data_IF_291182613374
#
_entry.id   IF_291182613374
#
_cell.length_a   1.000
_cell.length_b   1.000
_cell.length_c   1.000
_cell.angle_alpha   90.00
_cell.angle_beta   90.00
_cell.angle_gamma   90.00
#
_symmetry.space_group_name_H-M   'P 1'
#
loop_
_entity.id
_entity.type
_entity.pdbx_description
1 polymer ?
#
# COMPACT_ATOMS: atom_id res chain seq x y z
N UNK A 1 -28.51 3.96 5.49
CA UNK A 1 -27.20 4.07 5.19
C UNK A 1 -26.40 3.39 6.20
N UNK A 2 -25.19 2.55 6.37
CA UNK A 2 -24.67 2.32 7.24
C UNK A 2 -24.05 3.50 8.00
N UNK A 3 -23.92 3.40 9.22
CA UNK A 3 -23.36 4.32 10.18
C UNK A 3 -22.17 3.77 10.77
N UNK A 4 -21.08 4.79 10.84
CA UNK A 4 -19.84 3.89 11.28
C UNK A 4 -20.18 3.92 13.17
N UNK A 5 -19.31 2.56 13.70
CA UNK A 5 -19.59 2.18 14.99
C UNK A 5 -18.22 2.15 15.71
N UNK A 6 -17.84 3.22 16.32
CA UNK A 6 -16.77 2.87 17.10
C UNK A 6 -16.03 1.93 18.20
N UNK A 7 -17.25 1.66 18.75
CA UNK A 7 -17.04 0.57 19.33
C UNK A 7 -16.39 -1.29 18.63
N UNK A 8 -16.56 -0.77 17.42
CA UNK A 8 -15.69 -2.01 16.48
C UNK A 8 -14.43 -1.53 16.80
N UNK A 9 -13.69 -0.86 16.73
CA UNK A 9 -12.48 -0.31 16.33
C UNK A 9 -11.65 -1.18 17.32
N UNK A 10 -11.74 -2.14 18.52
CA UNK A 10 -10.99 -2.93 19.13
C UNK A 10 -11.21 -4.42 19.18
N UNK A 11 -11.88 -4.86 18.00
CA UNK A 11 -13.10 -5.92 17.49
C UNK A 11 -11.83 -6.26 16.27
N UNK A 12 -10.84 -7.37 16.85
CA UNK A 12 -9.82 -7.81 15.62
C UNK A 12 -10.24 -8.46 14.58
N UNK A 13 -11.47 -8.16 14.51
CA UNK A 13 -12.64 -9.26 13.42
C UNK A 13 -12.74 -8.28 12.14
N UNK A 14 -13.12 -6.64 13.12
CA UNK A 14 -13.11 -5.14 12.34
C UNK A 14 -12.06 -4.62 11.84
N UNK A 15 -11.08 -5.48 10.89
CA UNK A 15 -9.97 -4.61 10.89
C UNK A 15 -9.73 -3.74 9.41
N UNK A 16 -11.18 -4.56 8.68
CA UNK A 16 -11.89 -3.51 6.88
C UNK A 16 -13.27 -3.61 7.05
N UNK A 17 -13.95 -2.17 6.22
CA UNK A 17 -15.18 -2.61 5.80
C UNK A 17 -15.43 -1.80 4.91
N UNK A 18 -15.65 -2.34 4.04
CA UNK A 18 -15.70 -1.42 2.39
C UNK A 18 -14.64 -1.25 1.36
N UNK A 19 -13.28 -1.30 2.37
CA UNK A 19 -12.00 -1.67 1.62
C UNK A 19 -11.72 -1.64 0.51
N UNK A 20 -11.12 -1.35 -0.78
CA UNK A 20 -10.83 -2.77 -2.02
C UNK A 20 -9.77 -3.43 -1.32
N UNK A 21 -9.89 -4.45 -2.20
CA UNK A 21 -8.62 -5.53 -2.15
C UNK A 21 -7.30 -4.77 -2.13
N UNK A 22 -6.72 -5.53 -1.72
CA UNK A 22 -5.22 -5.27 -2.35
C UNK A 22 -4.74 -5.37 -3.72
N UNK A 23 -4.12 -4.70 -4.38
CA UNK A 23 -3.36 -4.84 -5.68
C UNK A 23 -2.25 -4.23 -5.66
N UNK A 24 -1.51 -4.54 -7.17
CA UNK A 24 -0.41 -3.91 -7.45
C UNK A 24 -0.40 -2.51 -7.51
N UNK A 25 0.43 -1.78 -7.48
CA UNK A 25 0.56 -0.43 -6.66
C UNK A 25 1.04 0.27 -8.54
N UNK A 26 0.75 -0.64 -9.77
CA UNK A 26 1.64 -0.26 -10.76
C UNK A 26 0.62 1.19 -11.70
N UNK A 27 1.73 2.26 -11.85
CA UNK A 27 0.85 3.55 -12.40
C UNK A 27 0.59 3.08 -14.22
N UNK A 28 -0.44 3.88 -14.59
CA UNK A 28 -0.74 3.47 -15.72
C UNK A 28 -0.81 4.64 -16.39
N UNK A 29 -1.09 5.40 -17.98
CA UNK A 29 -1.09 6.45 -18.72
C UNK A 29 -2.37 6.41 -19.71
N UNK A 30 -3.06 7.69 -19.96
CA UNK A 30 -4.29 7.02 -20.84
C UNK A 30 -3.26 6.55 -22.37
N UNK A 31 -2.13 7.14 -22.63
CA UNK A 31 -1.45 6.81 -24.05
C UNK A 31 -0.05 6.85 -23.69
N UNK A 32 0.17 6.42 -24.76
CA UNK A 32 2.36 6.31 -24.63
C UNK A 32 2.29 7.65 -24.84
N UNK A 33 2.02 8.62 -25.74
CA UNK A 33 2.35 10.27 -25.29
C UNK A 33 2.36 10.53 -23.66
N UNK A 34 1.01 10.44 -23.24
CA UNK A 34 1.14 10.98 -22.03
C UNK A 34 2.22 10.30 -20.83
N UNK A 35 2.43 9.18 -21.30
CA UNK A 35 3.34 8.13 -20.18
C UNK A 35 4.79 9.06 -20.88
N UNK A 36 5.36 8.79 -21.83
CA UNK A 36 6.66 9.40 -22.37
C UNK A 36 7.01 10.95 -21.59
N UNK A 37 5.47 11.80 -21.39
CA UNK A 37 5.55 13.15 -20.75
C UNK A 37 6.35 13.09 -19.61
N UNK A 38 5.02 12.48 -19.00
CA UNK A 38 5.21 11.70 -17.55
C UNK A 38 6.31 11.46 -16.76
N UNK A 39 7.09 10.47 -17.43
CA UNK A 39 8.14 9.99 -17.35
C UNK A 39 8.95 11.06 -17.30
N UNK A 40 9.22 11.81 -18.18
CA UNK A 40 10.63 12.69 -18.61
C UNK A 40 10.31 14.57 -17.99
N UNK A 41 9.15 14.87 -17.48
CA UNK A 41 8.71 15.98 -16.96
C UNK A 41 8.52 15.53 -15.15
N UNK A 42 8.29 14.21 -14.96
CA UNK A 42 7.84 13.55 -13.29
C UNK A 42 6.40 14.49 -13.21
N UNK A 43 5.89 14.11 -13.88
CA UNK A 43 4.07 14.86 -14.09
C UNK A 43 3.38 13.42 -13.54
N UNK A 44 2.37 13.91 -12.88
CA UNK A 44 1.25 12.90 -12.87
C UNK A 44 0.40 12.57 -13.63
N UNK A 45 0.05 11.04 -13.69
CA UNK A 45 -1.12 10.52 -14.69
C UNK A 45 -2.28 11.44 -14.80
N UNK A 46 -3.04 11.61 -15.79
CA UNK A 46 -4.26 12.06 -15.86
C UNK A 46 -5.57 11.37 -14.87
N UNK A 47 -5.36 9.83 -15.06
CA UNK A 47 -5.67 9.24 -14.15
C UNK A 47 -5.49 9.11 -12.14
N UNK A 48 -4.90 10.22 -11.80
CA UNK A 48 -4.90 11.05 -10.57
C UNK A 48 -4.84 12.06 -10.31
N UNK A 49 -5.26 12.71 -9.17
CA UNK A 49 -5.78 13.79 -8.81
C UNK A 49 -5.39 13.93 -7.24
N UNK A 50 -4.25 14.37 -6.94
CA UNK A 50 -3.90 14.90 -5.45
C UNK A 50 -4.55 15.36 -4.47
N UNK A 51 -5.18 15.18 -3.53
CA UNK A 51 -5.27 15.38 -2.21
C UNK A 51 -4.91 16.00 -1.36
N UNK A 52 -3.18 15.96 -1.45
CA UNK A 52 -2.30 16.74 -0.48
C UNK A 52 -2.48 17.96 -0.52
N UNK A 53 -2.04 18.83 0.55
CA UNK A 53 -1.56 19.56 0.95
C UNK A 53 -2.64 20.08 2.49
N UNK A 54 -3.51 21.43 2.45
CA UNK A 54 -3.84 21.90 3.93
C UNK A 54 -5.34 21.33 3.67
N UNK A 55 -5.42 20.37 5.16
CA UNK A 55 -6.77 20.01 5.36
C UNK A 55 -7.28 20.53 6.34
N UNK A 56 -8.34 20.81 7.08
CA UNK A 56 -8.96 21.18 7.98
C UNK A 56 -8.64 19.96 9.35
N UNK A 57 -8.39 20.13 10.54
CA UNK A 57 -8.18 19.66 10.98
C UNK A 57 -8.51 19.90 12.79
N UNK A 58 -8.98 18.70 13.39
CA UNK A 58 -9.14 18.81 14.83
C UNK A 58 -8.59 17.98 15.46
N UNK A 59 -7.58 18.14 16.87
CA UNK A 59 -7.58 17.24 17.92
C UNK A 59 -8.05 16.69 18.75
N UNK A 60 -7.88 15.58 19.17
CA UNK A 60 -8.91 15.06 20.22
C UNK A 60 -7.59 14.04 21.22
N UNK A 61 -7.75 13.96 22.44
CA UNK A 61 -7.19 13.23 23.32
C UNK A 61 -7.82 11.71 23.45
N UNK A 62 -9.16 11.49 23.38
CA UNK A 62 -9.77 10.19 22.96
C UNK A 62 -10.97 10.29 22.02
N UNK A 63 -11.37 9.60 21.67
CA UNK A 63 -12.87 9.37 21.13
C UNK A 63 -14.40 10.04 21.67
N UNK A 64 -14.12 9.87 22.85
CA UNK A 64 -15.15 10.85 24.14
C UNK A 64 -15.16 12.33 24.14
N UNK A 65 -13.97 12.72 23.33
CA UNK A 65 -13.69 14.22 23.73
C UNK A 65 -13.76 14.75 22.09
N UNK A 66 -13.80 13.61 21.22
CA UNK A 66 -13.33 14.11 19.98
C UNK A 66 -14.97 14.67 19.35
N UNK A 67 -15.36 15.67 18.17
CA UNK A 67 -16.31 16.36 17.62
C UNK A 67 -17.04 15.27 16.80
N UNK A 68 -18.27 15.03 17.36
CA UNK A 68 -19.41 14.59 16.66
C UNK A 68 -20.06 14.65 16.13
N UNK A 69 -20.12 14.53 14.70
CA UNK A 69 -21.26 14.63 13.60
C UNK A 69 -20.28 15.98 12.42
N UNK A 70 -18.98 15.69 12.95
CA UNK A 70 -17.86 16.44 11.51
C UNK A 70 -18.29 16.14 10.35
N UNK A 71 -18.54 15.02 9.92
CA UNK A 71 -18.70 14.38 8.82
C UNK A 71 -19.79 15.03 8.13
N UNK A 72 -21.01 15.26 8.57
CA UNK A 72 -22.45 15.88 7.97
C UNK A 72 -21.81 17.06 7.32
N UNK A 73 -22.70 17.33 6.07
CA UNK A 73 -21.82 18.34 4.95
C UNK A 73 -22.72 20.08 5.64
N UNK A 74 -23.63 19.67 6.78
CA UNK A 74 -23.66 21.25 6.99
C UNK A 74 -23.23 21.28 8.41
N UNK A 75 -21.79 20.31 8.58
CA UNK A 75 -21.08 21.20 9.58
C UNK A 75 -20.69 21.81 9.30
N UNK A 76 -19.76 23.01 9.94
CA UNK A 76 -18.99 24.22 9.42
C UNK A 76 -17.65 24.10 10.33
N UNK A 77 -16.20 23.48 9.41
CA UNK A 77 -14.87 23.23 9.94
C UNK A 77 -14.48 24.72 10.17
N UNK A 78 -14.72 25.90 9.95
CA UNK A 78 -14.26 27.31 9.50
C UNK A 78 -13.21 27.16 10.66
N UNK A 79 -13.61 27.01 11.93
CA UNK A 79 -12.37 27.41 13.09
C UNK A 79 -11.47 26.39 13.62
N UNK A 80 -11.38 25.24 12.90
CA UNK A 80 -11.02 24.19 12.84
C UNK A 80 -9.62 24.57 12.30
N UNK A 81 -8.21 24.19 12.86
CA UNK A 81 -6.77 24.33 12.21
C UNK A 81 -6.55 23.50 10.81
N UNK A 82 -5.50 24.24 10.25
CA UNK A 82 -5.06 23.75 8.74
C UNK A 82 -4.14 22.85 9.18
N UNK A 83 -3.44 21.55 8.41
CA UNK A 83 -2.65 20.89 8.82
C UNK A 83 -2.42 20.19 7.43
N UNK A 84 -0.95 19.76 7.17
CA UNK A 84 -0.50 19.12 6.20
C UNK A 84 -0.44 17.59 6.24
N UNK A 85 -1.40 17.43 4.78
CA UNK A 85 -1.28 15.97 4.12
C UNK A 85 -0.56 15.82 3.14
N UNK A 86 0.75 15.03 3.05
CA UNK A 86 0.92 13.64 3.97
C UNK A 86 1.50 14.85 5.28
N UNK A 87 1.29 14.12 6.96
CA UNK A 87 2.35 14.30 7.61
C UNK A 87 1.77 13.36 8.42
N UNK A 88 2.71 13.01 10.11
CA UNK A 88 2.47 12.81 11.36
C UNK A 88 2.14 13.74 12.02
N UNK A 89 0.90 13.77 12.94
CA UNK A 89 0.25 15.09 14.01
C UNK A 89 1.05 15.21 14.49
N UNK A 90 1.78 14.71 15.19
CA UNK A 90 3.23 14.84 16.23
C UNK A 90 4.59 15.72 15.36
N UNK A 91 4.15 15.69 13.61
CA UNK A 91 5.32 16.46 13.72
C UNK A 91 4.94 17.89 13.35
N UNK A 92 3.29 17.92 13.23
CA UNK A 92 2.59 19.22 13.34
C UNK A 92 2.15 20.14 14.37
N UNK A 93 3.05 19.28 15.67
CA UNK A 93 2.48 20.23 17.06
C UNK A 93 1.37 19.44 17.37
N UNK A 94 1.06 18.16 17.30
CA UNK A 94 0.07 17.91 17.65
C UNK A 94 0.48 16.35 18.33
N UNK A 95 -0.49 16.43 19.87
CA UNK A 95 0.21 15.26 20.46
C UNK A 95 2.05 14.62 20.38
N UNK A 96 3.03 13.84 21.33
CA UNK A 96 4.30 13.76 21.22
C UNK A 96 4.91 12.38 20.54
N UNK A 97 5.92 12.98 20.05
CA UNK A 97 6.34 11.48 19.59
C UNK A 97 6.83 10.70 20.62
N UNK A 98 6.38 9.54 20.63
CA UNK A 98 7.05 8.41 21.86
C UNK A 98 7.39 7.37 21.49
N UNK A 99 8.26 6.91 21.71
CA UNK A 99 9.37 5.94 21.05
C UNK A 99 9.31 4.47 22.28
N UNK A 100 8.63 3.09 21.75
CA UNK A 100 8.62 2.04 22.72
C UNK A 100 9.29 1.22 21.75
N UNK A 101 10.42 0.37 22.66
CA UNK A 101 10.99 -1.20 21.73
C UNK A 101 10.24 -2.34 21.80
N UNK A 102 10.33 -2.80 22.92
CA UNK A 102 9.35 -3.73 23.45
C UNK A 102 8.22 -4.30 24.25
N UNK A 103 7.84 -2.54 24.81
CA UNK A 103 6.84 -2.40 25.20
C UNK A 103 5.38 -1.94 24.72
N UNK A 104 4.05 -2.65 24.74
CA UNK A 104 3.07 -1.63 24.37
C UNK A 104 3.42 0.08 24.95
N UNK A 105 2.55 0.83 23.52
CA UNK A 105 2.55 2.38 24.55
C UNK A 105 2.20 2.55 25.39
N UNK A 106 0.62 1.95 25.81
CA UNK A 106 -0.02 1.91 27.10
C UNK A 106 0.58 1.21 28.41
N UNK A 107 1.46 0.71 28.41
CA UNK A 107 2.05 -0.09 29.37
C UNK A 107 2.06 1.02 30.47
N UNK A 108 2.06 0.68 31.84
CA UNK A 108 2.49 1.89 33.02
C UNK A 108 1.23 3.09 32.93
N UNK A 109 0.50 3.12 32.24
CA UNK A 109 -0.49 4.07 31.85
C UNK A 109 -2.04 3.52 31.75
N UNK A 110 -2.22 2.34 30.94
CA UNK A 110 -3.83 2.22 31.15
C UNK A 110 -3.31 0.60 31.61
N UNK A 111 -4.07 0.04 32.19
CA UNK A 111 -3.86 -1.79 32.26
C UNK A 111 -5.07 -2.04 31.46
N UNK A 112 -4.74 -2.66 30.32
CA UNK A 112 -5.82 -3.28 29.20
C UNK A 112 -5.45 -4.61 28.42
N UNK A 113 -6.07 -5.44 28.02
CA UNK A 113 -5.94 -6.81 27.66
C UNK A 113 -6.39 -7.22 25.87
N UNK A 114 -5.81 -8.22 25.34
CA UNK A 114 -6.14 -8.20 23.89
C UNK A 114 -7.63 -8.28 23.97
N UNK A 115 -7.72 -7.31 22.90
CA UNK A 115 -9.77 -6.99 22.30
C UNK A 115 -10.07 -6.21 23.52
N UNK A 116 -9.34 -5.01 23.96
CA UNK A 116 -9.25 -3.74 24.73
C UNK A 116 -8.35 -2.92 23.72
N UNK A 117 -9.00 -1.67 23.82
CA UNK A 117 -8.12 -0.61 23.41
C UNK A 117 -7.96 0.70 24.39
N UNK A 118 -6.64 1.54 24.43
CA UNK A 118 -6.60 2.64 26.13
C UNK A 118 -8.12 3.68 25.28
N UNK A 119 -8.87 4.23 26.50
CA UNK A 119 -9.85 4.81 26.32
C UNK A 119 -9.29 6.31 26.93
N UNK A 120 -8.11 6.45 28.07
CA UNK A 120 -8.11 7.55 28.96
C UNK A 120 -7.30 8.28 27.60
N UNK A 121 -6.01 7.70 26.85
CA UNK A 121 -5.20 8.57 26.35
C UNK A 121 -5.46 7.66 24.90
N UNK A 122 -6.32 7.80 23.79
CA UNK A 122 -6.42 7.07 22.19
C UNK A 122 -6.21 8.37 21.72
N UNK A 123 -5.53 9.15 21.22
CA UNK A 123 -5.97 10.30 20.00
C UNK A 123 -6.35 10.11 19.07
N UNK A 124 -7.56 10.93 18.87
CA UNK A 124 -8.01 10.76 17.82
C UNK A 124 -7.97 12.17 16.94
N UNK A 125 -7.34 12.03 15.73
CA UNK A 125 -7.48 12.95 14.68
C UNK A 125 -8.97 13.33 13.00
N UNK A 126 -9.05 14.22 13.80
CA UNK A 126 -10.17 14.61 12.64
C UNK A 126 -9.82 15.84 11.47
N UNK A 127 -10.20 14.99 10.23
CA UNK A 127 -9.41 15.83 8.87
C UNK A 127 -10.95 16.11 7.96
N UNK A 128 -10.40 17.19 7.14
CA UNK A 128 -11.71 17.44 6.43
C UNK A 128 -10.82 18.23 5.25
N UNK A 129 -11.26 17.86 3.97
CA UNK A 129 -10.95 17.83 2.77
C UNK A 129 -11.99 18.72 1.53
N UNK A 130 -12.01 19.82 0.98
CA UNK A 130 -13.44 19.57 0.06
C UNK A 130 -12.52 19.55 -1.16
N UNK A 131 -12.99 19.03 -2.20
CA UNK A 131 -12.64 18.79 -3.43
C UNK A 131 -13.85 18.82 -4.69
N UNK A 132 -13.49 19.20 -6.01
CA UNK A 132 -14.25 19.21 -6.62
C UNK A 132 -13.74 17.81 -7.65
N UNK A 133 -14.35 17.00 -8.16
CA UNK A 133 -14.16 16.28 -9.48
C UNK A 133 -13.58 16.92 -10.19
N UNK A 134 -12.44 16.54 -10.92
CA UNK A 134 -11.87 17.18 -12.07
C UNK A 134 -12.54 17.33 -13.05
N UNK A 135 -12.80 17.73 -14.49
CA UNK A 135 -13.70 17.26 -15.36
C UNK A 135 -13.59 16.22 -16.11
N UNK A 136 -12.06 15.60 -16.53
CA UNK A 136 -11.61 14.45 -16.84
C UNK A 136 -12.06 13.50 -15.95
N UNK A 137 -12.36 13.51 -15.45
CA UNK A 137 -12.63 12.32 -14.32
C UNK A 137 -14.07 12.36 -14.20
N UNK A 138 -14.80 13.00 -14.51
CA UNK A 138 -16.29 13.27 -14.45
C UNK A 138 -17.01 12.19 -15.04
N UNK A 139 -18.30 11.25 -14.37
CA UNK A 139 -18.82 10.74 -15.25
C UNK A 139 -18.23 8.86 -15.05
N UNK A 140 -17.11 8.84 -14.66
CA UNK A 140 -16.10 7.67 -14.61
C UNK A 140 -16.17 6.83 -13.11
N UNK A 141 -15.64 5.73 -12.98
CA UNK A 141 -15.38 4.98 -11.18
C UNK A 141 -14.66 6.37 -10.96
N UNK A 142 -15.00 6.59 -9.51
CA UNK A 142 -13.58 7.37 -9.02
C UNK A 142 -13.63 6.63 -7.54
N UNK A 143 -12.51 6.55 -7.34
CA UNK A 143 -11.80 6.00 -5.99
C UNK A 143 -10.82 7.24 -5.48
N UNK A 144 -10.45 6.64 -4.23
CA UNK A 144 -9.90 7.33 -3.56
C UNK A 144 -8.81 6.41 -2.52
N UNK A 145 -7.16 6.79 -2.61
CA UNK A 145 -6.00 6.04 -2.26
C UNK A 145 -5.07 6.80 -0.63
N UNK A 146 -5.54 6.11 -0.21
CA UNK A 146 -4.54 6.24 0.93
C UNK A 146 -3.38 5.78 1.54
N UNK A 147 -2.19 6.21 1.33
CA UNK A 147 -1.13 4.90 1.08
C UNK A 147 -0.32 5.02 2.46
N UNK A 148 -0.71 5.74 3.24
CA UNK A 148 -0.75 5.38 4.40
C UNK A 148 -1.60 6.57 5.49
N UNK A 149 -1.73 5.53 6.75
CA UNK A 149 -3.02 5.87 7.52
C UNK A 149 -2.42 5.22 8.87
N UNK A 150 -1.97 5.78 9.95
CA UNK A 150 -1.17 5.39 11.40
C UNK A 150 -2.68 5.66 12.57
N UNK A 151 -3.23 4.73 12.92
CA UNK A 151 -3.35 3.54 12.66
C UNK A 151 -4.58 2.91 12.07
N UNK A 152 -6.02 3.37 12.81
CA UNK A 152 -7.00 3.02 11.93
C UNK A 152 -8.07 3.97 11.40
N UNK A 153 -8.65 3.95 10.41
CA UNK A 153 -8.58 5.52 9.45
C UNK A 153 -10.61 5.13 9.22
N UNK A 154 -11.35 5.92 9.72
CA UNK A 154 -12.70 5.82 9.41
C UNK A 154 -13.17 6.86 8.07
N UNK A 155 -14.19 6.80 7.27
CA UNK A 155 -13.94 7.69 5.80
C UNK A 155 -15.63 8.03 5.97
N UNK A 156 -15.73 9.34 5.26
CA UNK A 156 -16.91 9.33 5.22
C UNK A 156 -16.94 10.70 4.05
N UNK A 157 -17.81 10.42 3.02
CA UNK A 157 -18.15 11.32 1.79
C UNK A 157 -19.40 11.96 1.80
N UNK A 158 -19.90 13.26 2.14
CA UNK A 158 -21.06 13.98 1.62
C UNK A 158 -21.98 13.40 2.80
N UNK A 159 -21.50 13.18 4.32
CA UNK A 159 -22.06 12.85 5.16
C UNK A 159 -22.00 11.26 5.47
N UNK A 160 -22.23 10.49 4.13
CA UNK A 160 -22.39 9.02 3.65
C UNK A 160 -21.09 8.36 4.71
N UNK A 161 -21.26 7.54 5.78
CA UNK A 161 -20.07 6.36 6.02
C UNK A 161 -19.64 6.04 4.35
N UNK A 162 -18.30 5.83 4.30
CA UNK A 162 -17.71 5.20 2.83
C UNK A 162 -16.87 3.56 3.09
N UNK A 163 -16.12 3.91 4.79
CA UNK A 163 -15.49 2.46 4.90
C UNK A 163 -14.59 2.95 6.28
N UNK A 164 -13.56 1.31 6.53
CA UNK A 164 -12.88 1.61 7.79
C UNK A 164 -11.50 0.81 6.98
N UNK A 165 -10.77 1.12 7.69
CA UNK A 165 -9.76 0.29 7.57
C UNK A 165 -8.38 0.30 8.51
N UNK A 166 -7.64 -0.35 9.25
CA UNK A 166 -6.71 -0.61 10.27
C UNK A 166 -5.16 -0.99 10.31
N UNK A 167 -4.60 -1.21 8.85
CA UNK A 167 -3.46 -1.31 7.98
C UNK A 167 -2.58 0.01 7.93
N UNK A 168 -1.52 0.37 8.67
CA UNK A 168 -0.54 1.60 8.91
C UNK A 168 0.33 2.01 7.87
N UNK A 169 0.76 0.59 7.26
CA UNK A 169 1.61 0.64 5.86
C UNK A 169 1.12 0.34 4.65
N UNK A 170 0.72 -0.23 4.20
CA UNK A 170 -0.42 -0.38 2.81
C UNK A 170 -1.52 0.30 2.99
N UNK A 171 -1.27 0.67 1.57
CA UNK A 171 -2.59 1.69 0.77
C UNK A 171 -4.45 1.28 1.37
N UNK A 172 -4.99 2.09 2.03
CA UNK A 172 -6.22 1.82 2.14
C UNK A 172 -7.01 2.58 1.07
N UNK A 173 -7.63 2.27 0.44
CA UNK A 173 -8.69 2.84 -0.88
C UNK A 173 -10.12 1.94 -1.14
N UNK A 174 -11.14 3.11 -1.29
CA UNK A 174 -12.27 3.12 -1.32
C UNK A 174 -13.07 3.29 -3.06
N UNK A 175 -13.28 3.00 -2.79
CA UNK A 175 -14.66 3.59 -4.07
C UNK A 175 -15.63 4.27 -3.67
N UNK A 176 -15.61 5.46 -4.68
CA UNK A 176 -16.56 6.79 -3.85
C UNK A 176 -17.89 7.37 -4.99
N UNK A 177 -17.78 6.30 -6.30
CA UNK A 177 -18.47 6.69 -7.38
C UNK A 177 -20.24 6.86 -6.51
N UNK A 178 -20.19 6.22 -6.03
CA UNK A 178 -22.07 6.51 -5.35
C UNK A 178 -21.97 7.25 -3.80
N UNK A 179 -21.26 7.72 -4.07
CA UNK A 179 -21.21 8.76 -2.75
C UNK A 179 -21.48 10.43 -3.32
N UNK A 180 -20.71 10.79 -4.85
CA UNK A 180 -20.40 11.95 -5.20
C UNK A 180 -21.51 12.65 -5.35
N UNK A 181 -21.50 14.03 -5.46
CA UNK A 181 -22.35 14.79 -6.05
C UNK A 181 -21.87 15.56 -6.79
N UNK A 182 -22.83 16.95 -7.44
CA UNK A 182 -21.98 17.73 -8.67
C UNK A 182 -21.65 18.57 -7.80
N UNK A 183 -20.26 19.73 -8.24
CA UNK A 183 -20.11 20.57 -7.54
C UNK A 183 -19.02 20.20 -6.42
N UNK A 184 -19.10 20.88 -5.57
CA UNK A 184 -17.97 20.66 -3.97
C UNK A 184 -18.19 19.53 -3.42
N UNK A 185 -17.41 18.50 -2.99
CA UNK A 185 -17.66 17.17 -2.06
C UNK A 185 -17.50 17.51 -0.60
N UNK A 186 -17.48 17.38 0.20
CA UNK A 186 -16.97 16.83 1.85
C UNK A 186 -16.39 16.00 2.11
N UNK A 187 -15.01 15.77 1.81
CA UNK A 187 -14.37 14.43 2.60
C UNK A 187 -14.32 14.66 4.13
N UNK A 188 -14.52 13.49 4.34
CA UNK A 188 -14.29 13.57 6.10
C UNK A 188 -13.42 12.11 6.67
N UNK A 189 -12.10 12.45 7.36
CA UNK A 189 -11.43 11.38 7.87
C UNK A 189 -11.20 11.46 9.43
N UNK A 190 -11.64 10.21 9.74
CA UNK A 190 -10.91 10.01 11.14
C UNK A 190 -9.70 8.90 11.43
N UNK A 191 -8.80 9.04 12.10
CA UNK A 191 -7.70 8.58 12.33
C UNK A 191 -7.54 8.11 13.94
N UNK A 192 -7.53 6.99 14.04
CA UNK A 192 -7.42 6.73 15.63
C UNK A 192 -5.72 6.06 15.63
N UNK A 193 -5.21 6.51 17.10
CA UNK A 193 -3.94 6.28 17.12
C UNK A 193 -4.15 4.77 17.62
N UNK A 194 -4.43 4.50 18.42
CA UNK A 194 -5.26 2.99 18.56
C UNK A 194 -6.21 2.38 18.62
N UNK A 195 -5.88 0.79 17.79
CA UNK A 195 -6.83 0.35 17.64
C UNK A 195 -6.60 -1.30 17.99
N UNK A 196 -7.43 -2.34 17.49
CA UNK A 196 -7.21 -3.73 17.84
C UNK A 196 -5.75 -4.06 16.94
N UNK A 197 -5.68 -3.63 15.82
CA UNK A 197 -4.45 -3.67 15.46
C UNK A 197 -3.22 -3.35 15.64
N UNK A 198 -3.19 -2.02 16.85
CA UNK A 198 -2.05 -1.80 17.39
C UNK A 198 -1.28 -3.20 18.56
N UNK A 199 -2.54 -4.10 18.72
CA UNK A 199 -1.51 -4.93 19.49
C UNK A 199 -0.67 -6.52 18.49
N UNK A 200 -1.01 -6.13 16.99
CA UNK A 200 -0.19 -6.55 16.35
C UNK A 200 1.09 -5.36 15.67
N UNK A 201 0.94 -4.30 15.31
CA UNK A 201 1.50 -3.37 15.53
C UNK A 201 3.05 -2.70 16.58
N UNK A 202 3.14 -3.39 17.40
CA UNK A 202 4.06 -3.35 18.21
C UNK A 202 6.03 -2.98 18.03
N UNK A 203 6.08 -2.95 17.07
CA UNK A 203 7.60 -3.13 16.06
C UNK A 203 8.62 -2.11 17.00
N UNK A 204 9.43 -2.20 17.45
CA UNK A 204 10.65 -1.47 17.83
C UNK A 204 10.68 0.24 16.64
N UNK A 205 9.92 1.08 17.44
CA UNK A 205 10.06 2.39 16.42
C UNK A 205 8.93 3.32 17.17
N UNK A 206 9.20 4.47 16.52
CA UNK A 206 8.24 5.76 17.18
C UNK A 206 6.63 5.50 16.87
N UNK A 207 5.95 5.69 18.15
CA UNK A 207 4.28 5.78 18.03
C UNK A 207 4.08 7.12 17.26
N UNK A 208 3.84 6.97 15.98
CA UNK A 208 3.29 8.03 15.19
C UNK A 208 1.57 7.96 15.13
N UNK A 209 1.02 8.82 14.43
CA UNK A 209 -0.33 8.84 14.01
C UNK A 209 -0.74 9.82 12.61
N UNK A 210 -1.48 9.83 12.50
CA UNK A 210 -2.35 10.64 11.11
C UNK A 210 -1.86 10.38 9.65
N UNK A 211 -2.64 11.12 8.68
CA UNK A 211 -2.46 10.62 7.29
C UNK A 211 -0.24 10.85 6.88
N UNK A 212 0.13 10.16 6.86
CA UNK A 212 1.93 10.53 6.68
C UNK A 212 2.12 9.81 5.44
N UNK A 213 1.77 9.36 4.39
CA UNK A 213 1.35 9.33 2.78
C UNK A 213 0.54 9.85 1.84
N UNK A 214 0.80 9.86 0.46
CA UNK A 214 0.13 10.85 -0.19
C UNK A 214 -1.58 9.86 -0.01
N UNK A 215 -2.32 10.92 -0.58
CA UNK A 215 -4.33 10.87 -0.91
C UNK A 215 -3.85 11.46 -1.96
N UNK A 216 -4.72 10.60 -2.76
CA UNK A 216 -5.22 10.77 -4.27
C UNK A 216 -6.79 9.97 -4.96
N UNK A 217 -7.26 10.87 -5.76
CA UNK A 217 -8.11 10.47 -6.32
C UNK A 217 -7.42 9.85 -7.09
N UNK A 218 -8.01 8.13 -7.81
CA UNK A 218 -8.31 8.12 -8.89
C UNK A 218 -9.37 7.27 -9.47
N UNK A 219 -9.19 7.31 -10.81
CA UNK A 219 -10.15 6.61 -11.91
C UNK A 219 -9.51 5.56 -12.63
N UNK A 220 -10.33 4.87 -13.31
CA UNK A 220 -9.92 3.43 -14.03
C UNK A 220 -10.45 3.88 -15.34
N UNK A 221 -9.79 3.25 -16.74
CA UNK A 221 -11.09 3.22 -18.10
C UNK A 221 -11.78 2.22 -18.29
N UNK A 222 -12.78 1.52 -18.78
CA UNK A 222 -13.60 0.42 -18.91
C UNK A 222 -13.01 -0.75 -18.76
N UNK A 223 -12.03 -0.76 -19.92
CA UNK A 223 -10.73 -2.28 -19.28
C UNK A 223 -9.50 -2.16 -19.29
N UNK A 224 -9.11 -2.40 -17.76
CA UNK A 224 -8.29 -1.86 -16.90
C UNK A 224 -7.08 -3.23 -16.30
N UNK A 225 -6.33 -2.83 -15.97
CA UNK A 225 -5.50 -3.95 -15.17
C UNK A 225 -5.76 -3.80 -13.77
N UNK A 226 -6.43 -4.22 -13.05
CA UNK A 226 -6.71 -4.37 -11.36
C UNK A 226 -5.38 -4.77 -10.86
N UNK A 227 -4.99 -5.93 -11.15
CA UNK A 227 -3.65 -6.25 -10.93
C UNK A 227 -2.86 -7.03 -11.53
N UNK A 228 -1.64 -7.06 -11.33
CA UNK A 228 -0.32 -7.37 -12.19
C UNK A 228 0.47 -7.94 -11.72
N UNK A 229 0.78 -9.22 -11.74
CA UNK A 229 1.90 -10.13 -11.13
C UNK A 229 3.19 -10.04 -12.52
N UNK A 230 4.48 -9.95 -12.67
CA UNK A 230 5.51 -10.15 -13.51
C UNK A 230 6.50 -11.05 -12.60
N UNK A 231 7.10 -12.37 -13.40
CA UNK A 231 7.65 -12.79 -12.77
C UNK A 231 8.66 -13.40 -14.27
N UNK A 232 9.87 -13.11 -13.71
CA UNK A 232 11.01 -13.08 -15.19
C UNK A 232 12.11 -14.08 -14.69
N UNK A 233 12.19 -15.10 -14.30
CA UNK A 233 12.74 -16.51 -13.72
C UNK A 233 13.74 -17.15 -15.08
N UNK A 234 15.39 -16.95 -15.14
CA UNK A 234 15.56 -17.91 -15.60
C UNK A 234 15.97 -19.47 -15.57
N UNK A 235 16.17 -20.22 -16.53
CA UNK A 235 16.56 -21.81 -16.30
C UNK A 235 17.53 -21.90 -15.18
N UNK A 236 18.02 -23.36 -15.04
CA UNK A 236 19.14 -23.42 -14.31
C UNK A 236 20.55 -23.19 -15.37
N UNK A 237 20.28 -23.54 -16.62
CA UNK A 237 21.59 -23.37 -17.32
C UNK A 237 21.45 -21.36 -17.39
N UNK A 238 20.73 -20.32 -17.52
CA UNK A 238 20.61 -19.19 -16.92
C UNK A 238 20.63 -18.90 -19.19
N UNK A 239 20.36 -19.67 -19.91
CA UNK A 239 20.25 -19.39 -21.58
C UNK A 239 18.94 -19.01 -21.70
N UNK A 240 18.03 -19.41 -20.97
CA UNK A 240 16.56 -18.81 -21.50
C UNK A 240 15.86 -18.59 -20.09
N UNK A 241 14.76 -18.03 -19.44
CA UNK A 241 14.19 -16.97 -19.07
C UNK A 241 12.67 -17.45 -19.64
N UNK A 242 11.44 -17.95 -18.51
CA UNK A 242 10.46 -17.55 -18.29
C UNK A 242 10.09 -16.13 -17.86
N UNK A 243 9.26 -15.52 -19.04
CA UNK A 243 8.43 -14.41 -18.99
C UNK A 243 7.04 -15.09 -18.37
N UNK A 244 6.81 -14.58 -17.10
CA UNK A 244 5.43 -14.88 -16.90
C UNK A 244 4.57 -13.85 -16.12
N UNK A 245 3.35 -13.32 -17.14
CA UNK A 245 2.95 -12.13 -16.24
C UNK A 245 1.28 -13.01 -16.10
N UNK A 246 0.63 -12.41 -15.26
CA UNK A 246 -0.71 -12.33 -14.55
C UNK A 246 -1.05 -11.39 -14.15
N UNK A 247 -2.37 -10.51 -14.84
CA UNK A 247 -3.48 -9.72 -15.45
C UNK A 247 -4.36 -10.12 -14.49
N UNK A 248 -5.43 -9.12 -13.55
CA UNK A 248 -6.52 -9.56 -12.98
C UNK A 248 -7.33 -8.14 -13.54
N UNK A 249 -8.22 -8.91 -14.61
CA UNK A 249 -8.83 -7.37 -15.84
C UNK A 249 -10.33 -7.09 -15.37
N UNK A 250 -10.53 -5.77 -15.16
CA UNK A 250 -12.01 -5.47 -15.32
C UNK A 250 -12.17 -4.95 -16.76
N UNK A 251 -13.15 -5.30 -17.43
CA UNK A 251 -13.61 -5.23 -18.71
C UNK A 251 -13.55 -5.91 -19.61
N UNK A 252 -13.61 -5.88 -21.02
CA UNK A 252 -12.96 -6.62 -22.47
C UNK A 252 -12.28 -6.07 -23.62
N UNK A 253 -11.82 -7.05 -23.99
CA UNK A 253 -11.07 -6.59 -25.33
C UNK A 253 -9.61 -7.00 -25.55
N UNK A 254 -8.44 -6.58 -25.62
CA UNK A 254 -7.25 -7.43 -25.88
C UNK A 254 -5.93 -6.39 -24.70
N UNK A 255 -5.23 -7.19 -24.79
CA UNK A 255 -3.76 -6.42 -23.95
C UNK A 255 -2.41 -6.69 -25.20
N UNK A 256 -1.76 -5.83 -25.15
CA UNK A 256 -0.39 -5.82 -26.12
C UNK A 256 0.67 -6.10 -24.88
N UNK A 257 1.87 -6.35 -25.32
CA UNK A 257 3.09 -6.69 -24.39
C UNK A 257 4.53 -6.20 -25.38
N UNK A 258 5.06 -4.95 -24.95
CA UNK A 258 6.76 -4.67 -25.75
C UNK A 258 7.50 -4.73 -24.54
N UNK A 259 8.17 -5.82 -24.75
CA UNK A 259 9.80 -5.57 -23.79
C UNK A 259 10.52 -6.12 -24.49
N UNK A 260 11.46 -4.62 -24.11
CA UNK A 260 12.86 -3.95 -24.99
C UNK A 260 13.70 -4.07 -24.05
N UNK A 261 15.33 -4.12 -24.74
CA UNK A 261 16.63 -3.74 -24.11
C UNK A 261 17.07 -2.96 -24.43
N UNK A 262 18.17 -1.79 -23.96
CA UNK A 262 18.69 -1.08 -24.58
C UNK A 262 18.23 -0.76 -25.86
N UNK A 263 16.82 -0.25 -26.29
CA UNK A 263 15.88 0.55 -26.90
C UNK A 263 16.31 -0.90 -28.51
N UNK A 264 16.31 -1.93 -28.15
CA UNK A 264 15.98 -3.35 -28.77
C UNK A 264 14.75 -4.44 -28.34
N UNK A 265 13.72 -4.30 -29.41
CA UNK A 265 12.71 -5.15 -29.21
C UNK A 265 12.99 -6.80 -28.91
N UNK A 266 12.46 -7.00 -27.74
CA UNK A 266 12.88 -8.66 -27.69
C UNK A 266 11.60 -9.24 -27.47
N UNK A 267 10.46 -8.55 -27.26
CA UNK A 267 9.20 -9.33 -27.59
C UNK A 267 8.30 -8.53 -27.41
N UNK A 268 7.25 -8.63 -28.76
CA UNK A 268 6.36 -7.91 -28.84
C UNK A 268 4.98 -8.59 -29.67
N UNK A 269 3.82 -9.06 -28.65
CA UNK A 269 2.68 -9.67 -28.71
C UNK A 269 1.50 -9.28 -28.45
N UNK A 270 0.36 -9.08 -29.10
CA UNK A 270 -1.09 -8.71 -28.87
C UNK A 270 -1.61 -10.00 -28.16
N UNK A 271 -2.59 -10.35 -27.57
CA UNK A 271 -3.56 -11.48 -27.02
C UNK A 271 -4.81 -10.64 -27.05
N UNK A 272 -6.09 -11.51 -27.09
CA UNK A 272 -7.21 -11.59 -26.51
C UNK A 272 -7.23 -11.64 -24.87
N UNK A 273 -8.13 -10.67 -24.13
CA UNK A 273 -8.36 -10.83 -22.66
C UNK A 273 -9.12 -12.40 -22.79
N UNK A 274 -9.36 -12.86 -21.70
CA UNK A 274 -10.30 -14.01 -21.87
C UNK A 274 -11.94 -13.24 -21.30
N UNK A 275 -12.65 -13.86 -21.20
CA UNK A 275 -13.96 -13.13 -21.10
C UNK A 275 -14.23 -14.23 -20.03
N UNK A 276 -15.05 -13.43 -18.95
CA UNK A 276 -15.42 -13.82 -17.90
C UNK A 276 -16.24 -14.96 -17.84
N UNK A 277 -15.70 -16.24 -18.03
CA UNK A 277 -16.12 -17.83 -17.38
C UNK A 277 -16.10 -17.66 -16.39
N UNK A 278 -17.03 -18.94 -15.78
CA UNK A 278 -17.87 -19.18 -14.54
C UNK A 278 -16.44 -19.88 -13.71
N UNK A 279 -15.42 -19.27 -13.66
CA UNK A 279 -14.76 -19.72 -12.91
C UNK A 279 -14.62 -18.39 -12.06
N UNK A 280 -15.15 -19.10 -10.22
CA UNK A 280 -15.39 -18.29 -9.35
C UNK A 280 -13.95 -17.80 -8.71
N UNK A 281 -13.26 -16.63 -8.96
CA UNK A 281 -12.22 -16.28 -8.61
C UNK A 281 -12.80 -16.69 -7.32
N UNK A 282 -10.91 -17.39 -7.12
CA UNK A 282 -11.08 -18.06 -5.99
C UNK A 282 -11.53 -18.25 -4.66
N UNK A 283 -12.91 -18.45 -4.28
CA UNK A 283 -13.94 -17.87 -2.85
C UNK A 283 -13.30 -18.39 -1.43
N UNK A 284 -11.86 -18.11 -1.60
CA UNK A 284 -11.25 -18.97 -0.15
C UNK A 284 -10.22 -17.40 -0.07
N UNK A 285 -10.87 -16.31 -0.16
CA UNK A 285 -10.23 -14.89 0.77
C UNK A 285 -10.98 -15.63 1.95
N UNK A 286 -10.76 -16.67 3.00
CA UNK A 286 -11.41 -16.23 4.11
C UNK A 286 -11.47 -15.32 5.39
N UNK A 287 -10.83 -14.28 4.46
CA UNK A 287 -10.60 -13.22 5.53
C UNK A 287 -11.33 -12.16 5.39
N UNK A 288 -11.60 -12.19 3.79
CA UNK A 288 -11.80 -10.29 3.23
C UNK A 288 -13.61 -9.91 3.54
N UNK A 289 -13.62 -9.50 4.87
CA UNK A 289 -15.17 -8.72 4.96
C UNK A 289 -15.73 -7.77 3.63
N UNK A 290 -16.18 -8.35 2.88
CA UNK A 290 -16.47 -7.35 2.11
C UNK A 290 -16.12 -5.82 1.46
N UNK A 291 -15.10 -6.36 0.16
CA UNK A 291 -14.14 -5.72 -0.21
C UNK A 291 -15.53 -5.30 -1.43
N UNK A 292 -15.57 -4.21 -2.13
CA UNK A 292 -16.17 -3.56 -2.95
C UNK A 292 -15.71 -4.09 -4.34
N UNK A 293 -14.98 -5.29 -4.88
CA UNK A 293 -14.12 -5.82 -5.71
C UNK A 293 -15.53 -6.17 -7.17
N UNK A 294 -15.11 -5.57 -7.76
CA UNK A 294 -15.84 -6.01 -9.12
C UNK A 294 -15.28 -7.02 -9.40
N UNK A 295 -16.17 -8.27 -10.03
CA UNK A 295 -15.73 -9.42 -10.60
C UNK A 295 -14.66 -9.50 -11.72
N UNK A 296 -13.33 -9.42 -11.42
CA UNK A 296 -11.80 -9.49 -12.16
C UNK A 296 -11.73 -10.67 -12.55
N UNK A 297 -10.98 -10.59 -14.25
CA UNK A 297 -10.84 -12.33 -14.38
C UNK A 297 -9.54 -12.14 -14.76
N UNK A 298 -8.77 -13.12 -14.42
CA UNK A 298 -7.66 -13.82 -14.41
C UNK A 298 -6.79 -14.01 -15.96
N UNK A 299 -5.76 -13.38 -16.19
CA UNK A 299 -5.41 -13.46 -17.51
C UNK A 299 -4.18 -14.08 -17.34
N UNK A 300 -3.44 -15.24 -18.32
CA UNK A 300 -1.83 -15.78 -17.70
C UNK A 300 -1.11 -15.83 -19.15
N UNK A 301 0.05 -15.43 -19.05
CA UNK A 301 1.13 -15.12 -20.13
C UNK A 301 2.23 -15.43 -20.12
N UNK A 302 2.97 -16.56 -20.94
CA UNK A 302 3.85 -16.73 -20.67
C UNK A 302 4.82 -17.39 -21.48
N UNK A 303 6.43 -16.73 -21.80
CA UNK A 303 7.08 -16.57 -22.95
C UNK A 303 8.31 -16.99 -22.55
N UNK A 304 9.07 -17.60 -23.16
CA UNK A 304 11.08 -17.91 -23.88
C UNK A 304 11.58 -17.00 -24.01
N UNK A 305 12.51 -16.15 -23.08
CA UNK A 305 13.03 -15.23 -23.77
C UNK A 305 14.46 -15.84 -23.88
N UNK A 306 15.48 -15.66 -24.70
CA UNK A 306 17.19 -16.43 -24.98
C UNK A 306 17.59 -15.47 -24.48
N UNK A 307 18.79 -16.16 -23.68
CA UNK A 307 19.90 -14.89 -23.85
C UNK A 307 19.49 -13.85 -22.89
N UNK A 308 19.18 -13.92 -21.81
CA UNK A 308 18.28 -12.53 -21.48
C UNK A 308 19.75 -11.95 -20.51
N UNK A 309 19.99 -10.54 -20.24
CA UNK A 309 20.88 -9.69 -19.51
C UNK A 309 20.15 -10.12 -17.89
N UNK A 310 20.93 -10.66 -17.04
CA UNK A 310 20.27 -11.32 -16.08
C UNK A 310 20.84 -9.76 -15.04
N UNK A 311 19.36 -9.86 -13.98
CA UNK A 311 19.64 -8.73 -13.09
C UNK A 311 20.63 -9.31 -11.65
N UNK A 312 21.60 -8.53 -11.38
CA UNK A 312 22.59 -8.70 -9.52
C UNK A 312 22.38 -7.17 -9.07
N UNK A 313 22.83 -7.12 -7.81
CA UNK A 313 22.79 -6.25 -7.06
C UNK A 313 24.09 -5.28 -7.55
N UNK A 314 25.44 -6.56 -8.27
CA UNK A 314 26.69 -5.72 -8.74
C UNK A 314 26.40 -4.64 -10.43
N UNK A 315 25.28 -5.66 -10.70
CA UNK A 315 24.99 -5.55 -12.30
C UNK A 315 23.37 -5.25 -12.33
N UNK A 316 22.75 -4.34 -12.19
CA UNK A 316 21.23 -4.36 -12.25
C UNK A 316 20.71 -3.87 -13.24
N UNK A 317 20.72 -4.94 -14.47
CA UNK A 317 19.99 -5.30 -15.69
C UNK A 317 18.80 -5.17 -15.37
N UNK A 318 17.67 -3.84 -15.96
CA UNK A 318 16.35 -3.90 -16.08
C UNK A 318 16.06 -3.75 -17.54
N UNK A 319 14.78 -4.82 -18.01
CA UNK A 319 14.70 -4.09 -19.19
C UNK A 319 12.82 -3.27 -18.97
N UNK A 320 12.68 -2.65 -20.45
CA UNK A 320 11.53 -1.96 -20.61
C UNK A 320 10.53 -3.10 -20.62
N UNK A 321 9.33 -2.91 -19.75
CA UNK A 321 8.41 -3.68 -20.64
C UNK A 321 7.11 -2.80 -20.67
N UNK A 322 6.40 -2.70 -21.85
CA UNK A 322 5.12 -1.67 -21.70
C UNK A 322 3.96 -2.49 -22.08
N UNK A 323 2.96 -2.59 -21.21
CA UNK A 323 1.65 -3.54 -21.01
C UNK A 323 0.75 -2.14 -21.78
N UNK A 324 0.21 -2.37 -22.81
CA UNK A 324 -1.33 -2.14 -23.50
C UNK A 324 -2.91 -2.51 -23.05
N UNK A 325 -3.73 -1.92 -22.45
CA UNK A 325 -5.19 -2.48 -22.53
C UNK A 325 -5.97 -1.73 -23.69
N UNK A 326 -6.59 -2.51 -24.05
CA UNK A 326 -7.67 -1.95 -25.51
C UNK A 326 -9.54 -2.90 -25.03
N UNK A 327 -9.99 -2.07 -25.29
CA UNK A 327 -11.10 -2.26 -25.66
C UNK A 327 -12.01 -3.41 -26.42
N UNK A 328 -12.86 -3.40 -27.18
CA UNK A 328 -13.45 -4.34 -28.00
C UNK A 328 -12.81 -3.94 -29.28
N UNK A 329 -13.29 -2.38 -29.33
CA UNK A 329 -13.63 -1.58 -30.52
C UNK A 329 -11.61 -1.52 -30.98
N UNK A 330 -11.08 -1.60 -29.92
CA UNK A 330 -9.18 -1.69 -30.51
C UNK A 330 -9.07 -0.30 -30.15
N UNK A 331 -9.58 0.45 -29.38
CA UNK A 331 -9.14 1.72 -28.79
C UNK A 331 -8.37 1.64 -27.46
N UNK A 332 -7.07 2.14 -27.06
CA UNK A 332 -6.28 2.02 -26.22
C UNK A 332 -7.18 2.71 -24.93
N UNK A 333 -7.37 1.96 -23.39
CA UNK A 333 -7.77 2.09 -22.53
C UNK A 333 -6.48 2.58 -21.35
N UNK A 334 -5.17 2.00 -21.31
CA UNK A 334 -4.15 2.76 -20.66
C UNK A 334 -2.88 1.51 -21.05
N UNK A 335 -2.02 2.29 -20.29
CA UNK A 335 -0.58 2.13 -21.18
C UNK A 335 0.54 1.72 -19.73
N UNK A 336 0.73 0.71 -19.34
CA UNK A 336 1.55 0.62 -18.28
C UNK A 336 3.07 -0.17 -18.55
N UNK A 337 3.82 1.03 -17.79
CA UNK A 337 5.17 1.10 -17.91
C UNK A 337 5.82 -0.07 -16.56
N UNK A 338 6.28 -0.89 -16.81
CA UNK A 338 7.11 -1.62 -15.65
C UNK A 338 8.67 -2.28 -16.53
N UNK A 339 9.30 -1.87 -15.17
CA UNK A 339 10.97 -2.72 -15.62
C UNK A 339 11.00 -4.19 -15.11
N UNK A 340 11.50 -4.25 -15.44
CA UNK A 340 11.95 -6.36 -15.16
C UNK A 340 12.98 -6.34 -15.16
N UNK A 341 13.56 -7.32 -14.23
CA UNK A 341 15.08 -8.13 -13.89
C UNK A 341 14.77 -9.31 -13.94
N UNK A 342 15.62 -10.02 -14.71
CA UNK A 342 15.64 -11.28 -15.24
C UNK A 342 16.56 -12.12 -14.22
N UNK A 343 16.06 -13.02 -12.87
CA UNK A 343 17.09 -13.55 -11.82
C UNK A 343 16.24 -14.82 -11.24
N UNK A 344 17.00 -15.62 -10.87
CA UNK A 344 16.88 -16.45 -10.38
C UNK A 344 17.83 -16.97 -8.71
N UNK A 345 16.73 -16.83 -8.26
CA UNK A 345 17.10 -17.27 -7.00
C UNK A 345 16.87 -18.06 -5.55
N UNK A 346 17.72 -18.93 -5.61
CA UNK A 346 17.58 -20.22 -4.95
C UNK A 346 18.71 -20.75 -3.64
N UNK A 347 17.79 -21.22 -2.82
CA UNK A 347 18.34 -22.25 -1.96
C UNK A 347 18.73 -23.72 -2.72
N UNK A 348 20.25 -23.87 -2.95
CA UNK A 348 20.84 -25.21 -3.00
C UNK A 348 21.94 -25.84 -1.81
N UNK A 349 21.22 -26.85 -0.90
CA UNK A 349 22.10 -27.41 -0.16
C UNK A 349 22.47 -26.64 0.70
N UNK A 350 21.31 -25.94 1.78
CA UNK A 350 21.53 -24.85 2.64
C UNK A 350 22.37 -23.02 1.84
N UNK A 351 22.39 -22.95 0.98
CA UNK A 351 23.66 -21.92 0.49
C UNK A 351 22.58 -21.58 -0.49
N UNK A 352 22.29 -19.70 -0.28
CA UNK A 352 21.41 -19.09 -1.06
C UNK A 352 22.46 -18.57 -2.35
N UNK A 353 21.81 -18.57 -3.96
CA UNK A 353 22.09 -18.21 -4.78
C UNK A 353 21.47 -17.22 -6.00
N UNK A 354 22.12 -16.34 -6.29
CA UNK A 354 21.46 -15.43 -7.25
C UNK A 354 22.46 -15.91 -8.34
N UNK A 355 21.53 -16.58 -10.00
CA UNK A 355 21.71 -17.04 -10.89
C UNK A 355 22.83 -17.68 -11.04
N UNK A 356 23.11 -19.07 -10.01
CA UNK A 356 23.81 -20.00 -9.73
C UNK A 356 25.14 -19.45 -8.96
N UNK A 357 25.42 -18.12 -8.65
CA UNK A 357 26.19 -17.82 -7.79
C UNK A 357 25.68 -17.27 -6.18
N UNK A 358 26.91 -18.10 -5.37
CA UNK A 358 26.65 -17.83 -3.81
C UNK A 358 26.52 -15.95 -3.34
N UNK A 359 25.55 -15.52 -3.00
CA UNK A 359 24.99 -14.67 -2.59
C UNK A 359 25.23 -14.42 -0.71
N UNK A 360 25.82 -13.36 -0.26
CA UNK A 360 25.72 -12.35 1.01
C UNK A 360 25.28 -11.83 1.16
N UNK A 361 24.24 -11.15 1.67
CA UNK A 361 23.14 -10.27 2.48
C UNK A 361 24.66 -9.33 3.31
N UNK A 362 25.33 -8.32 2.39
CA UNK A 362 25.83 -7.22 3.29
C UNK A 362 25.10 -5.95 3.68
N UNK A 363 23.72 -6.46 4.12
CA UNK A 363 22.92 -5.51 4.66
C UNK A 363 22.64 -4.60 5.50
N UNK A 364 21.41 -4.18 5.63
CA UNK A 364 21.14 -3.34 7.02
C UNK A 364 19.55 -3.16 7.06
N UNK A 365 19.28 -2.87 8.59
CA UNK A 365 17.91 -3.18 8.85
C UNK A 365 17.42 -1.21 8.62
N UNK A 366 16.29 -0.84 7.84
CA UNK A 366 16.12 0.63 7.45
C UNK A 366 14.73 0.44 8.11
N UNK A 367 14.78 1.82 9.04
CA UNK A 367 12.95 2.43 9.13
C UNK A 367 13.29 3.04 8.04
N UNK A 368 11.94 3.40 7.34
CA UNK A 368 11.77 4.45 6.51
C UNK A 368 11.04 5.74 7.32
N UNK A 369 12.20 6.35 7.76
CA UNK A 369 12.26 7.38 8.59
C UNK A 369 13.27 9.07 7.90
N UNK A 370 13.03 10.10 8.31
CA UNK A 370 13.45 10.81 8.59
C UNK A 370 13.62 12.41 9.65
N UNK A 371 14.42 12.70 9.97
CA UNK A 371 14.54 13.24 11.45
C UNK A 371 13.34 14.63 11.76
N UNK A 372 12.81 14.73 10.14
CA UNK A 372 12.17 16.08 10.22
C UNK A 372 11.20 16.11 9.83
N UNK A 373 10.79 14.58 9.23
CA UNK A 373 9.27 14.57 8.98
C UNK A 373 8.47 13.42 9.26
N UNK A 374 9.12 12.58 9.90
CA UNK A 374 9.32 11.23 10.38
C UNK A 374 8.58 9.91 9.54
N UNK A 375 8.21 9.70 9.08
CA UNK A 375 8.03 8.41 8.04
C UNK A 375 7.37 8.80 6.74
N UNK A 376 7.09 9.90 6.44
CA UNK A 376 7.21 10.84 5.40
C UNK A 376 8.65 10.96 4.73
N UNK A 377 8.69 10.18 3.82
CA UNK A 377 10.06 10.57 3.39
C UNK A 377 10.14 10.55 1.74
N UNK A 378 10.89 11.56 1.44
CA UNK A 378 11.05 12.11 -0.10
C UNK A 378 12.02 10.90 -0.23
N UNK A 379 11.25 11.16 -2.31
CA UNK A 379 12.34 10.72 -3.22
C UNK A 379 13.86 11.20 -3.08
N UNK A 380 14.07 12.25 -3.00
CA UNK A 380 15.45 12.85 -2.78
C UNK A 380 16.14 12.18 -1.62
N UNK A 381 15.42 12.15 -0.50
CA UNK A 381 15.94 11.26 0.98
C UNK A 381 16.34 9.80 0.69
N UNK A 382 15.36 9.52 -0.46
CA UNK A 382 15.68 7.42 -0.61
C UNK A 382 16.35 7.26 -1.48
N UNK A 383 16.56 8.22 -2.72
CA UNK A 383 17.86 8.08 -3.77
C UNK A 383 19.23 8.64 -2.47
N UNK A 384 19.26 9.53 -2.12
CA UNK A 384 20.32 9.45 -0.78
C UNK A 384 20.57 8.32 -0.02
N UNK A 385 19.82 7.75 0.40
CA UNK A 385 20.28 6.44 1.25
C UNK A 385 21.22 5.16 0.42
N UNK A 386 20.47 5.39 -0.40
CA UNK A 386 20.79 3.83 -1.29
C UNK A 386 21.92 4.03 -2.19
N UNK A 387 22.77 5.65 -2.44
CA UNK A 387 23.51 6.27 -2.95
C UNK A 387 24.83 6.16 -1.67
N UNK A 388 24.45 6.62 -0.77
CA UNK A 388 25.22 6.10 0.32
C UNK A 388 25.45 4.83 0.51
N UNK A 389 24.47 3.76 0.38
CA UNK A 389 24.47 2.12 1.03
C UNK A 389 25.54 1.79 -0.38
N UNK A 390 25.56 1.82 -1.34
CA UNK A 390 26.28 1.50 -2.66
C UNK A 390 27.92 1.84 -2.56
N UNK A 391 27.82 3.17 -1.81
CA UNK A 391 29.33 3.95 -2.08
C UNK A 391 29.88 3.20 -0.61
N UNK A 392 29.61 2.61 0.08
CA UNK A 392 29.76 1.65 1.13
C UNK A 392 30.22 0.27 1.27
N UNK A 393 29.74 -0.10 -0.02
CA UNK A 393 29.17 -1.59 -0.43
C UNK A 393 27.90 -2.35 0.45
N UNK A 394 27.08 -1.47 0.63
CA UNK A 394 26.03 -2.39 1.45
C UNK A 394 25.60 -2.64 0.62
N UNK A 395 24.60 -3.80 0.52
CA UNK A 395 23.50 -4.29 -0.82
C UNK A 395 22.87 -5.10 -0.81
N UNK A 396 22.26 -5.07 0.50
CA UNK A 396 20.84 -5.28 1.08
C UNK A 396 20.39 -4.29 1.91
N UNK A 397 18.88 -3.96 2.26
CA UNK A 397 18.19 -3.24 3.35
C UNK A 397 17.23 -4.53 3.51
N UNK A 398 16.55 -4.70 5.23
CA UNK A 398 15.51 -4.97 5.68
C UNK A 398 14.62 -3.91 5.96
N UNK A 399 13.61 -3.72 5.52
CA UNK A 399 12.55 -3.27 5.97
C UNK A 399 12.03 -3.42 7.15
N UNK A 400 12.53 -2.56 8.52
CA UNK A 400 12.23 -3.56 9.81
C UNK A 400 11.41 -1.59 9.80
N UNK A 401 10.26 -2.26 10.46
CA UNK A 401 9.74 -3.19 10.41
C UNK A 401 8.20 -3.72 9.91
N UNK A 402 8.15 -3.31 9.01
CA UNK A 402 6.64 -2.36 7.95
C UNK A 402 7.22 -2.35 6.64
N UNK A 403 5.86 -2.51 5.40
CA UNK A 403 6.15 -2.30 4.07
C UNK A 403 6.60 -0.76 4.10
N UNK A 404 7.58 -0.64 3.47
CA UNK A 404 8.08 1.02 2.99
C UNK A 404 7.10 1.54 1.93
N UNK A 405 7.18 2.55 1.18
CA UNK A 405 6.35 2.97 0.37
C UNK A 405 7.04 2.71 -0.97
N UNK A 406 6.30 2.62 -2.25
CA UNK A 406 5.89 1.71 -3.35
C UNK A 406 7.93 2.02 -3.93
N UNK A 407 8.11 3.45 -3.96
CA UNK A 407 9.36 4.02 -4.75
C UNK A 407 10.38 3.64 -3.88
N UNK A 408 10.43 2.45 -2.97
CA UNK A 408 11.92 2.41 -2.87
C UNK A 408 11.99 1.32 -3.48
N UNK A 409 10.92 0.06 -3.15
CA UNK A 409 11.44 -0.89 -3.60
C UNK A 409 11.84 -0.69 -5.67
N UNK A 410 11.20 -0.18 -6.30
CA UNK A 410 11.72 0.60 -7.71
C UNK A 410 13.02 1.10 -7.36
N UNK A 411 13.40 1.97 -6.44
CA UNK A 411 14.76 2.15 -6.16
C UNK A 411 16.01 0.82 -6.15
N UNK A 412 15.03 0.03 -5.18
CA UNK A 412 16.18 -0.58 -5.09
C UNK A 412 16.82 -1.48 -6.49
N UNK A 413 15.41 -1.80 -7.26
CA UNK A 413 15.94 -2.39 -8.65
C UNK A 413 16.78 -1.91 -9.48
N UNK A 414 16.72 -0.44 -9.48
CA UNK A 414 17.43 0.47 -10.49
C UNK A 414 18.58 0.21 -9.89
N UNK A 415 19.12 0.54 -7.98
CA UNK A 415 20.20 0.79 -7.45
C UNK A 415 21.02 -0.90 -7.35
N UNK A 416 20.28 -1.80 -7.57
CA UNK A 416 20.99 -2.88 -7.65
C UNK A 416 20.86 -3.47 -5.70
N UNK A 417 19.99 -3.31 -5.19
CA UNK A 417 20.08 -3.62 -3.48
C UNK A 417 18.98 -4.80 -3.51
N UNK A 418 19.17 -5.77 -2.54
CA UNK A 418 18.46 -6.92 -2.21
C UNK A 418 17.91 -6.25 -1.22
N UNK A 419 16.21 -6.67 -1.20
CA UNK A 419 15.50 -6.57 -0.38
C UNK A 419 15.13 -7.61 0.61
N UNK A 420 15.32 -7.25 1.86
CA UNK A 420 14.18 -8.53 2.59
C UNK A 420 13.01 -7.66 3.34
N UNK A 421 11.88 -7.89 3.06
CA UNK A 421 10.28 -7.02 2.94
C UNK A 421 9.75 -7.84 4.37
N UNK A 422 9.05 -7.03 5.48
CA UNK A 422 8.89 -7.25 6.40
C UNK A 422 7.13 -6.88 6.69
N UNK A 423 6.62 -8.12 6.96
CA UNK A 423 4.99 -7.71 7.18
C UNK A 423 5.02 -6.82 8.45
N UNK A 424 3.74 -5.84 8.00
CA UNK A 424 3.33 -5.26 9.60
C UNK A 424 3.09 -6.05 10.45
N UNK A 425 3.43 -6.75 11.31
CA UNK A 425 2.99 -8.06 12.04
C UNK A 425 4.02 -7.86 12.85
N UNK A 426 3.49 -7.46 14.57
CA UNK A 426 4.57 -7.70 15.67
C UNK A 426 3.72 -7.30 16.79
N UNK A 427 4.34 -8.42 17.72
CA UNK A 427 3.58 -8.26 19.53
C UNK A 427 4.14 -8.71 20.51
N UNK A 428 5.39 -7.97 19.61
CA UNK A 428 6.76 -8.52 21.32
C UNK A 428 6.24 -8.18 22.67
N UNK A 429 5.50 -7.15 23.08
CA UNK A 429 5.15 -7.22 24.13
C UNK A 429 4.20 -7.79 24.77
N UNK A 430 3.62 -8.58 24.26
CA UNK A 430 2.29 -9.30 24.99
C UNK A 430 3.39 -10.92 25.09
N UNK A 431 4.35 -11.36 24.20
CA UNK A 431 5.15 -12.36 24.69
C UNK A 431 5.85 -12.27 25.91
N UNK A 432 6.76 -10.73 25.90
CA UNK A 432 7.74 -10.82 27.19
C UNK A 432 7.02 -10.63 28.60
N UNK A 433 5.69 -9.90 28.08
CA UNK A 433 4.75 -9.88 29.12
C UNK A 433 4.46 -11.47 29.57
N UNK A 434 4.40 -12.26 28.98
CA UNK A 434 3.83 -13.40 29.20
C UNK A 434 4.89 -14.35 29.64
N UNK A 435 5.94 -13.90 29.02
CA UNK A 435 7.60 -14.83 29.18
C UNK A 435 7.77 -14.41 30.97
N UNK A 436 7.71 -13.15 31.25
CA UNK A 436 7.55 -12.68 32.69
C UNK A 436 6.52 -12.92 33.67
N UNK A 437 5.18 -12.77 33.20
CA UNK A 437 4.49 -13.17 34.22
C UNK A 437 4.03 -14.62 34.15
N UNK A 438 4.61 -15.69 33.71
CA UNK A 438 3.48 -16.93 33.00
C UNK A 438 2.67 -16.97 32.72
N UNK A 439 1.52 -15.91 32.50
CA UNK A 439 0.35 -15.72 32.04
C UNK A 439 0.42 -15.97 30.30
N UNK A 440 0.22 -17.31 29.42
CA UNK A 440 0.27 -17.09 28.33
C UNK A 440 -1.12 -16.74 27.35
N UNK A 441 -2.46 -16.29 28.28
CA UNK A 441 -3.18 -15.61 28.01
C UNK A 441 -3.43 -14.33 27.29
N UNK A 442 -2.61 -13.64 27.62
CA UNK A 442 -1.93 -12.21 27.34
C UNK A 442 -1.42 -11.83 25.99
N UNK A 443 -0.90 -13.29 25.53
CA UNK A 443 0.21 -13.60 24.20
C UNK A 443 -1.00 -13.03 22.77
N UNK A 444 -0.91 -12.54 22.11
CA UNK A 444 -1.35 -12.30 20.66
C UNK A 444 -0.66 -13.10 19.55
N UNK A 445 -0.75 -13.33 18.77
CA UNK A 445 -2.42 -14.07 18.27
C UNK A 445 -1.88 -15.43 18.94
N UNK A 446 -1.64 -15.93 20.05
CA UNK A 446 -1.27 -17.57 20.46
C UNK A 446 -2.76 -17.78 20.93
N UNK A 447 -3.28 -18.72 20.67
CA UNK A 447 -4.58 -19.31 20.72
C UNK A 447 -6.07 -18.71 20.75
N UNK A 448 -5.43 -17.48 19.66
CA UNK A 448 -6.76 -16.33 19.64
C UNK A 448 -7.26 -16.70 17.77
N UNK A 449 -7.98 -16.97 17.25
CA UNK A 449 -8.11 -17.22 16.14
C UNK A 449 -8.93 -15.93 15.20
N UNK A 450 -9.67 -15.52 16.30
CA UNK A 450 -9.91 -13.74 16.06
C UNK A 450 -9.11 -12.93 15.38
N UNK A 451 -8.01 -13.17 15.76
CA UNK A 451 -6.66 -12.55 14.99
C UNK A 451 -6.43 -13.25 13.68
N UNK A 452 -6.45 -14.03 13.53
CA UNK A 452 -5.61 -15.07 12.17
C UNK A 452 -6.13 -13.92 10.66
N UNK A 453 -7.74 -13.45 10.87
CA UNK A 453 -7.64 -13.16 9.51
C UNK A 453 -7.21 -11.34 9.03
N UNK A 454 -6.92 -10.65 10.16
CA UNK A 454 -6.42 -9.76 10.36
C UNK A 454 -4.53 -10.04 9.82
N UNK A 455 -4.21 -10.67 10.75
CA UNK A 455 -2.79 -11.37 10.06
C UNK A 455 -2.68 -11.82 8.80
N UNK A 456 -3.51 -12.10 8.24
CA UNK A 456 -3.33 -13.00 6.62
C UNK A 456 -3.67 -11.53 5.51
N UNK A 457 -4.23 -11.14 5.98
CA UNK A 457 -4.42 -9.82 5.12
C UNK A 457 -3.42 -8.66 5.14
N UNK A 458 -2.82 -7.85 5.94
CA UNK A 458 -1.59 -7.90 6.02
C UNK A 458 -0.25 -8.33 5.00
N UNK A 459 -0.08 -9.74 5.40
CA UNK A 459 1.08 -10.74 4.43
C UNK A 459 0.21 -10.48 3.01
N UNK A 460 -1.08 -10.62 2.82
CA UNK A 460 -1.43 -10.70 1.52
C UNK A 460 -1.37 -9.32 1.11
N UNK A 461 -1.66 -8.09 1.81
CA UNK A 461 -1.58 -6.67 1.25
C UNK A 461 0.33 -6.04 0.97
N UNK A 462 0.79 -7.08 1.89
CA UNK A 462 2.39 -6.66 1.30
C UNK A 462 3.08 -7.28 0.01
N UNK A 463 2.30 -8.67 -0.35
CA UNK A 463 2.61 -9.56 -1.70
C UNK A 463 1.86 -8.87 -2.89
#
# INVERSE_FOLDING_TARGET
MKAFDYSLVKDPQYFCDNRMEAHSDHVYYRDGNEMQTAVQDGTETSFRYSLNGLWKFHYARNYKSAVQGFEKEDYCCYDWDDIHVPAHIQMEGYDAPQYANVQYPWEGHEEIYPGQIPERFNPVASYVKYFTVPEHMKGKRLFISFQGAESGLALWLNGAFVGYSEDSFTPSEFELTDYLKDGQNKLAAQVFKWTSSSWCEDQDFFRFSGIYRDVYLYTVPDTHAYDLQIRAIPEENLDVADLEIKVKTWGKGSIAFRLEKDGECVLEEKKSLTEAGNEEADAEAFYIQKTNSSKTVQNSFVWKINNPKLWSAEDPQLYDLTIELYDEAGNIQEVIPQKVGFRRFEMKNGIMTLNGKRIVFKGVNRHEFSSVSGRHVSEEELRKDLRIMKQNNINAIRTCHYPDASLIYQLCDEFGIYMIDETNLESHGSWDTAEFTKDYTYVVPHDKPEWQSMMLDRANSMY
#
